data_IF_560139880049
#
_entry.id   IF_560139880049
#
_cell.length_a   1.000
_cell.length_b   1.000
_cell.length_c   1.000
_cell.angle_alpha   90.00
_cell.angle_beta   90.00
_cell.angle_gamma   90.00
#
_symmetry.space_group_name_H-M   'P 1'
#
loop_
_entity.id
_entity.type
_entity.pdbx_description
1 polymer ?
#
# COMPACT_ATOMS: atom_id res chain seq x y z
N UNK A 1 -38.68 34.22 25.87
CA UNK A 1 -37.48 34.36 25.70
C UNK A 1 -36.47 34.43 24.22
N UNK A 2 -35.86 35.09 23.97
CA UNK A 2 -35.44 35.03 22.41
C UNK A 2 -33.67 35.16 22.55
N UNK A 3 -33.07 34.09 22.46
CA UNK A 3 -31.67 34.26 22.40
C UNK A 3 -30.97 34.09 21.18
N UNK A 4 -30.65 35.61 21.66
CA UNK A 4 -29.55 36.27 19.86
C UNK A 4 -28.30 35.83 20.36
N UNK A 5 -28.29 34.85 19.20
CA UNK A 5 -26.48 34.24 18.88
C UNK A 5 -26.12 35.34 17.92
N UNK A 6 -24.90 35.64 18.37
CA UNK A 6 -24.01 36.23 17.11
C UNK A 6 -22.97 35.72 17.04
N UNK A 7 -22.28 36.08 15.23
CA UNK A 7 -21.27 35.21 14.58
C UNK A 7 -19.86 35.52 15.25
N UNK A 8 -19.13 34.35 15.97
CA UNK A 8 -17.86 34.71 15.44
C UNK A 8 -17.33 34.05 14.86
N UNK A 9 -16.55 34.98 13.39
CA UNK A 9 -16.06 34.70 12.51
C UNK A 9 -14.51 34.68 13.22
N UNK A 10 -13.61 33.29 13.12
CA UNK A 10 -12.35 33.23 13.12
C UNK A 10 -11.69 33.03 11.94
N UNK A 11 -11.20 34.52 11.47
CA UNK A 11 -9.57 34.63 10.65
C UNK A 11 -8.75 34.23 11.10
N UNK A 12 -8.61 33.04 10.03
CA UNK A 12 -7.15 31.68 10.25
C UNK A 12 -5.86 32.91 9.23
N UNK A 13 -4.98 32.50 9.99
CA UNK A 13 -3.68 33.14 8.98
C UNK A 13 -2.92 32.56 8.00
N UNK A 14 -3.18 32.98 6.93
CA UNK A 14 -2.41 31.83 5.76
C UNK A 14 -0.96 32.28 6.08
N UNK A 15 -0.83 30.35 5.94
CA UNK A 15 0.77 30.15 5.87
C UNK A 15 1.40 29.62 4.78
N UNK A 16 1.84 30.34 3.94
CA UNK A 16 3.12 30.64 2.69
C UNK A 16 3.80 29.41 2.81
N UNK A 17 3.39 28.11 2.01
CA UNK A 17 4.67 27.45 1.88
C UNK A 17 5.69 27.84 0.66
N UNK A 18 6.93 27.77 1.13
CA UNK A 18 8.44 27.41 -0.22
C UNK A 18 8.14 26.62 -1.13
N UNK A 19 7.97 26.34 -2.41
CA UNK A 19 7.94 25.18 -2.47
C UNK A 19 9.59 25.05 -2.84
N UNK A 20 10.40 23.78 -2.74
CA UNK A 20 11.92 23.66 -2.49
C UNK A 20 11.51 22.27 -3.93
N UNK A 21 11.71 22.99 -4.96
CA UNK A 21 11.87 22.04 -6.07
C UNK A 21 13.01 21.22 -6.19
N UNK A 22 12.54 19.84 -6.03
CA UNK A 22 14.02 18.85 -6.04
C UNK A 22 14.04 18.15 -7.11
N UNK A 23 14.58 18.35 -8.24
CA UNK A 23 15.08 17.75 -9.79
C UNK A 23 15.63 16.51 -10.05
N UNK A 24 14.74 15.50 -10.57
CA UNK A 24 15.82 14.65 -10.14
C UNK A 24 16.25 14.28 -11.62
N UNK A 25 17.98 14.23 -10.70
CA UNK A 25 19.02 13.83 -11.94
C UNK A 25 19.15 12.71 -12.52
N UNK A 26 18.91 11.79 -13.60
CA UNK A 26 19.21 10.41 -14.05
C UNK A 26 20.75 10.52 -14.78
N UNK A 27 21.64 10.43 -13.65
CA UNK A 27 23.14 10.63 -14.17
C UNK A 27 23.14 9.22 -14.43
N UNK A 28 23.42 8.42 -15.86
CA UNK A 28 24.18 7.64 -16.03
C UNK A 28 25.74 7.51 -15.60
N UNK A 29 26.71 6.91 -14.77
CA UNK A 29 27.86 7.32 -14.87
C UNK A 29 28.52 5.52 -14.74
N UNK A 30 29.05 5.78 -16.06
CA UNK A 30 30.24 5.08 -16.42
C UNK A 30 31.33 5.57 -16.43
N UNK A 31 32.07 4.64 -15.36
CA UNK A 31 33.78 5.36 -14.89
C UNK A 31 34.24 3.81 -14.91
N UNK A 32 35.64 3.26 -15.39
CA UNK A 32 36.21 2.26 -15.13
C UNK A 32 37.46 2.54 -14.39
N UNK A 33 37.76 1.89 -13.48
CA UNK A 33 38.86 1.85 -12.50
C UNK A 33 39.65 0.60 -12.13
N UNK A 34 40.85 0.34 -13.16
CA UNK A 34 41.82 -1.04 -12.99
C UNK A 34 42.73 -0.63 -11.99
N UNK A 35 42.73 -2.00 -11.14
CA UNK A 35 43.70 -2.65 -10.14
C UNK A 35 43.68 -2.21 -8.77
N UNK A 36 43.80 -3.31 -8.29
CA UNK A 36 45.00 -3.80 -7.31
C UNK A 36 44.47 -5.46 -6.59
N UNK A 37 45.91 -6.41 -6.99
CA UNK A 37 45.79 -7.52 -6.59
C UNK A 37 45.90 -7.09 -5.04
N UNK A 38 45.15 -7.85 -4.28
CA UNK A 38 45.44 -8.32 -2.81
C UNK A 38 45.05 -9.57 -2.14
N UNK A 39 45.54 -10.64 -2.09
CA UNK A 39 45.09 -12.10 -1.43
C UNK A 39 45.17 -11.66 0.23
N UNK A 40 44.03 -11.66 0.35
CA UNK A 40 44.24 -11.75 2.06
C UNK A 40 43.18 -12.75 2.45
N UNK A 41 43.87 -13.70 2.83
CA UNK A 41 42.86 -15.23 3.16
C UNK A 41 42.22 -14.50 4.60
N UNK A 42 41.11 -14.06 4.50
CA UNK A 42 40.86 -13.59 5.52
C UNK A 42 39.33 -14.88 5.50
N UNK A 43 39.54 -15.83 6.85
CA UNK A 43 38.93 -16.52 7.06
C UNK A 43 36.93 -16.23 6.83
N UNK A 44 36.67 -17.24 6.06
CA UNK A 44 34.97 -16.81 6.00
C UNK A 44 34.55 -16.68 7.51
N UNK A 45 33.45 -15.53 7.48
CA UNK A 45 33.09 -15.12 8.41
C UNK A 45 31.64 -16.50 8.69
N UNK A 46 31.47 -17.05 10.49
CA UNK A 46 30.34 -18.02 10.47
C UNK A 46 29.37 -17.87 9.75
N UNK A 47 28.51 -18.39 9.19
CA UNK A 47 27.39 -17.67 8.78
C UNK A 47 26.19 -17.58 9.72
N UNK A 48 26.14 -16.30 9.23
CA UNK A 48 25.38 -15.44 10.09
C UNK A 48 23.77 -16.13 10.67
N UNK A 49 23.94 -16.63 12.05
CA UNK A 49 23.00 -16.91 12.65
C UNK A 49 21.44 -16.68 11.85
N UNK A 50 20.44 -17.63 11.55
CA UNK A 50 18.97 -16.56 11.08
C UNK A 50 18.78 -15.66 12.27
N UNK A 51 18.71 -14.64 12.12
CA UNK A 51 18.38 -13.82 13.01
C UNK A 51 16.83 -14.51 13.98
N UNK A 52 16.76 -14.65 14.73
CA UNK A 52 15.87 -15.00 15.37
C UNK A 52 14.91 -14.09 15.99
N UNK A 53 14.49 -13.25 14.94
CA UNK A 53 13.61 -12.18 15.12
C UNK A 53 12.22 -12.53 14.32
N UNK A 54 11.32 -12.87 15.52
CA UNK A 54 10.15 -13.09 14.73
C UNK A 54 9.29 -12.78 13.54
N UNK A 55 9.87 -14.09 12.86
CA UNK A 55 9.02 -14.08 11.41
C UNK A 55 8.31 -14.95 11.08
N UNK A 56 6.98 -14.75 10.75
CA UNK A 56 6.37 -15.56 9.97
C UNK A 56 6.84 -16.45 9.27
N UNK A 57 6.24 -17.50 8.69
CA UNK A 57 6.66 -18.70 8.00
C UNK A 57 6.31 -17.85 6.35
N UNK A 58 7.83 -18.37 5.43
CA UNK A 58 7.55 -18.26 4.41
C UNK A 58 6.23 -18.62 3.90
N UNK A 59 5.46 -19.95 4.20
CA UNK A 59 4.43 -20.79 3.88
C UNK A 59 3.17 -20.55 5.18
N UNK A 60 2.26 -20.52 4.68
CA UNK A 60 0.97 -20.23 5.68
C UNK A 60 1.39 -21.83 6.16
N UNK A 61 1.63 -21.57 7.80
CA UNK A 61 1.75 -22.81 8.15
C UNK A 61 0.57 -23.57 8.68
N UNK A 62 0.85 -24.86 9.39
CA UNK A 62 -0.55 -25.78 9.23
C UNK A 62 -1.00 -25.61 10.57
N UNK A 63 -2.74 -25.83 10.52
CA UNK A 63 -2.85 -25.32 11.83
C UNK A 63 -3.06 -26.16 12.87
N UNK A 64 -2.58 -25.71 14.19
CA UNK A 64 -2.28 -26.97 15.10
C UNK A 64 -0.82 -27.14 15.38
N UNK A 65 -0.03 -26.53 14.61
CA UNK A 65 1.39 -26.79 14.77
C UNK A 65 2.02 -26.29 15.26
N UNK A 66 3.69 -26.22 16.19
CA UNK A 66 3.98 -25.94 17.03
C UNK A 66 4.47 -24.14 16.26
N UNK A 67 4.19 -23.08 17.12
CA UNK A 67 4.96 -21.51 17.10
C UNK A 67 5.76 -20.84 18.65
N UNK A 68 7.14 -20.74 18.03
CA UNK A 68 7.91 -20.55 19.36
C UNK A 68 7.66 -19.33 19.68
N UNK A 69 6.61 -17.76 18.95
CA UNK A 69 6.38 -16.51 19.52
C UNK A 69 5.15 -16.47 19.02
N UNK A 70 4.86 -16.36 20.72
CA UNK A 70 3.46 -16.47 21.07
C UNK A 70 2.91 -14.99 20.46
N UNK A 71 1.60 -14.62 20.26
CA UNK A 71 1.15 -13.69 19.71
C UNK A 71 1.52 -13.10 18.50
N UNK A 72 2.14 -13.42 17.61
CA UNK A 72 2.73 -13.07 16.70
C UNK A 72 1.35 -13.40 15.45
N UNK A 73 1.50 -12.52 14.64
CA UNK A 73 0.34 -12.63 13.54
C UNK A 73 0.64 -12.37 12.07
N UNK A 74 0.56 -13.14 11.75
CA UNK A 74 0.93 -13.20 10.03
C UNK A 74 -0.07 -13.23 8.82
N UNK A 75 0.10 -12.44 8.16
CA UNK A 75 -0.54 -12.43 7.02
C UNK A 75 -0.12 -12.74 5.64
N UNK A 76 -1.04 -13.15 5.27
CA UNK A 76 -0.56 -14.54 4.05
C UNK A 76 -1.56 -13.82 2.65
N UNK A 77 -1.33 -13.17 1.77
CA UNK A 77 -2.35 -12.82 0.64
C UNK A 77 -1.54 -11.83 0.32
N UNK A 78 -2.46 -11.27 -1.52
CA UNK A 78 -2.06 -9.89 -1.57
C UNK A 78 -3.53 -9.18 -1.91
N UNK A 79 -4.45 -9.38 -1.41
CA UNK A 79 -5.49 -8.36 -0.98
C UNK A 79 -5.00 -7.06 0.13
N UNK A 80 -5.42 -5.79 -0.73
CA UNK A 80 -5.69 -4.87 0.18
C UNK A 80 -6.41 -4.77 1.64
N UNK A 81 -7.32 -5.62 1.42
CA UNK A 81 -8.08 -5.85 2.74
C UNK A 81 -7.62 -7.11 3.75
N UNK A 82 -7.46 -6.77 5.24
CA UNK A 82 -6.92 -8.34 5.53
C UNK A 82 -8.24 -9.37 6.02
N UNK A 83 -9.18 -9.25 5.60
CA UNK A 83 -10.68 -9.59 5.56
C UNK A 83 -10.28 -10.98 4.30
N UNK A 84 -10.06 -10.52 3.38
CA UNK A 84 -8.94 -11.34 2.15
C UNK A 84 -7.98 -11.85 1.88
N UNK A 85 -7.11 -11.62 3.24
CA UNK A 85 -5.88 -12.77 3.54
C UNK A 85 -6.38 -13.75 4.03
N UNK A 86 -5.47 -15.16 4.01
CA UNK A 86 -5.10 -16.15 5.17
C UNK A 86 -4.41 -15.42 6.33
N UNK A 87 -5.33 -14.88 7.69
CA UNK A 87 -4.38 -14.79 8.70
C UNK A 87 -3.97 -16.18 9.90
N UNK A 88 -2.62 -16.11 9.83
CA UNK A 88 -2.19 -17.42 10.95
C UNK A 88 -1.84 -16.28 12.41
N UNK A 89 -2.25 -17.02 13.44
CA UNK A 89 -1.68 -16.64 14.53
C UNK A 89 -1.31 -17.43 15.71
N UNK A 90 -0.34 -17.09 16.19
CA UNK A 90 0.34 -17.96 17.26
C UNK A 90 0.04 -18.04 18.60
N UNK A 91 -1.06 -18.79 19.13
CA UNK A 91 -1.46 -18.57 20.21
C UNK A 91 -1.14 -19.84 21.12
N UNK A 92 -0.90 -19.90 22.01
CA UNK A 92 -1.00 -20.85 23.03
C UNK A 92 0.42 -21.93 22.32
N UNK A 93 1.42 -21.55 21.88
CA UNK A 93 2.70 -22.15 20.74
C UNK A 93 1.74 -22.95 19.64
N UNK A 94 0.85 -22.61 19.19
CA UNK A 94 0.16 -23.13 17.94
C UNK A 94 -0.09 -22.33 17.35
N UNK A 95 0.31 -22.74 16.02
CA UNK A 95 -0.78 -21.65 14.88
C UNK A 95 -2.34 -21.78 14.42
N UNK A 96 -3.06 -21.07 14.99
CA UNK A 96 -3.91 -20.89 14.96
C UNK A 96 -4.41 -20.18 13.07
N UNK A 97 -4.94 -20.72 12.22
CA UNK A 97 -4.89 -20.49 11.00
C UNK A 97 -6.46 -19.85 10.61
N UNK A 98 -6.73 -18.69 10.05
CA UNK A 98 -8.30 -18.35 9.48
C UNK A 98 -7.27 -18.12 8.01
N UNK A 99 -8.90 -18.52 7.21
CA UNK A 99 -8.56 -18.64 5.76
C UNK A 99 -10.07 -17.43 5.74
N UNK A 100 -9.63 -16.70 4.35
CA UNK A 100 -10.27 -15.85 4.31
C UNK A 100 -11.81 -16.32 3.73
N UNK A 101 -12.48 -15.29 3.53
CA UNK A 101 -14.36 -15.28 3.65
C UNK A 101 -14.63 -14.94 2.21
N UNK A 102 -14.80 -15.96 1.42
CA UNK A 102 -14.95 -15.45 0.08
C UNK A 102 -14.79 -14.30 -0.92
N UNK A 103 -13.80 -13.33 -1.05
CA UNK A 103 -13.30 -12.20 -1.92
C UNK A 103 -13.60 -12.10 -3.32
N UNK A 104 -14.31 -11.04 -3.36
CA UNK A 104 -14.75 -10.61 -4.91
C UNK A 104 -13.83 -10.87 -5.79
N UNK A 105 -12.53 -10.88 -5.58
CA UNK A 105 -10.99 -10.56 -6.63
C UNK A 105 -10.14 -11.58 -5.65
N UNK A 106 -9.79 -12.19 -6.93
CA UNK A 106 -8.40 -12.56 -6.01
C UNK A 106 -7.26 -12.29 -7.20
N UNK A 107 -6.25 -11.52 -6.31
CA UNK A 107 -5.06 -10.72 -6.81
C UNK A 107 -3.90 -12.31 -7.85
N UNK A 108 -3.72 -12.33 -8.63
CA UNK A 108 -2.73 -13.00 -9.13
C UNK A 108 -1.61 -13.17 -8.62
N UNK A 109 -1.21 -14.45 -8.58
CA UNK A 109 0.08 -15.23 -7.66
C UNK A 109 1.76 -14.31 -8.07
N UNK A 110 1.61 -13.60 -9.51
CA UNK A 110 3.00 -13.23 -9.84
C UNK A 110 2.50 -11.58 -10.08
N UNK A 111 3.67 -11.30 -9.62
CA UNK A 111 3.65 -9.66 -10.09
C UNK A 111 3.12 -9.27 -11.46
N UNK A 112 4.27 -9.78 -12.63
CA UNK A 112 4.11 -10.40 -13.99
C UNK A 112 2.46 -10.27 -14.79
N UNK A 113 1.50 -10.38 -13.80
CA UNK A 113 0.76 -10.99 -14.35
C UNK A 113 0.00 -9.59 -14.22
N UNK A 114 -0.09 -8.42 -13.22
CA UNK A 114 -0.39 -7.10 -13.46
C UNK A 114 0.79 -6.15 -13.72
N UNK A 115 1.23 -6.51 -15.58
CA UNK A 115 2.39 -5.53 -15.83
C UNK A 115 1.86 -3.82 -15.73
N UNK A 116 2.47 -2.73 -15.34
CA UNK A 116 2.32 -1.65 -15.82
C UNK A 116 2.07 -1.14 -16.92
N UNK A 117 1.41 -0.45 -17.39
CA UNK A 117 0.53 -0.15 -18.28
C UNK A 117 -0.41 -0.64 -19.11
N UNK A 118 -0.64 -2.25 -18.59
CA UNK A 118 -1.84 -3.34 -19.57
C UNK A 118 -2.76 -2.69 -18.73
N UNK A 119 -3.95 -3.05 -19.79
CA UNK A 119 -4.98 -2.58 -20.02
C UNK A 119 -6.09 -3.32 -18.67
N UNK A 120 -6.70 -2.90 -18.04
CA UNK A 120 -7.30 -4.09 -16.45
C UNK A 120 -8.73 -3.13 -16.35
N UNK A 121 -9.88 -3.89 -16.27
CA UNK A 121 -11.25 -3.63 -15.70
C UNK A 121 -11.84 -4.13 -14.53
N UNK A 122 -10.76 -4.17 -13.51
CA UNK A 122 -11.06 -4.89 -12.00
C UNK A 122 -10.44 -3.14 -10.92
N UNK A 123 -11.25 -2.80 -10.24
CA UNK A 123 -10.66 -1.88 -9.45
C UNK A 123 -10.10 -2.38 -7.91
N UNK A 124 -9.59 -3.65 -8.21
CA UNK A 124 -8.72 -4.30 -7.28
C UNK A 124 -7.15 -3.83 -7.07
N UNK A 125 -6.77 -3.86 -5.70
CA UNK A 125 -5.53 -3.55 -5.83
C UNK A 125 -4.70 -4.58 -4.90
N UNK A 126 -3.78 -5.14 -5.73
CA UNK A 126 -2.79 -5.87 -4.90
C UNK A 126 -1.57 -5.58 -4.51
N UNK A 127 -1.20 -6.20 -3.31
CA UNK A 127 0.50 -6.36 -2.65
C UNK A 127 1.11 -7.16 -3.19
N UNK A 128 1.72 -6.91 -3.94
CA UNK A 128 3.36 -7.98 -3.80
C UNK A 128 5.01 -7.23 -3.16
N UNK A 129 5.37 -8.57 -3.54
CA UNK A 129 6.67 -8.23 -2.74
C UNK A 129 7.53 -6.78 -3.30
N UNK A 130 6.77 -6.60 -4.88
CA UNK A 130 7.96 -5.98 -5.37
C UNK A 130 7.47 -4.15 -5.66
N UNK A 131 5.77 -4.11 -5.48
CA UNK A 131 5.07 -3.00 -5.56
C UNK A 131 3.68 -3.11 -5.19
N UNK A 132 2.72 -2.04 -5.08
CA UNK A 132 1.59 -2.76 -4.70
C UNK A 132 0.79 -1.74 -5.89
N UNK A 133 0.04 -3.11 -6.80
CA UNK A 133 -0.40 -3.03 -7.93
C UNK A 133 -1.93 -2.74 -7.90
N UNK A 134 -2.12 -1.81 -8.90
CA UNK A 134 -3.92 -1.06 -8.69
C UNK A 134 -4.10 -0.53 -10.16
N UNK A 135 -5.43 -1.03 -10.57
CA UNK A 135 -5.84 -0.40 -11.78
C UNK A 135 -6.69 1.01 -11.63
N UNK A 136 -5.47 1.77 -12.25
CA UNK A 136 -5.88 3.60 -12.39
C UNK A 136 -6.34 3.85 -13.35
N UNK A 137 -7.31 4.66 -12.98
CA UNK A 137 -7.68 5.50 -13.94
C UNK A 137 -8.98 4.78 -14.63
N UNK A 138 -9.76 3.78 -14.00
CA UNK A 138 -10.92 3.62 -13.94
C UNK A 138 -11.65 3.87 -13.10
N UNK A 139 -11.28 5.42 -13.23
CA UNK A 139 -12.41 6.62 -12.71
C UNK A 139 -14.10 5.98 -13.61
N UNK A 140 -15.16 6.15 -13.12
CA UNK A 140 -16.58 6.15 -13.99
C UNK A 140 -16.30 7.18 -15.39
N UNK A 141 -16.31 6.93 -16.73
CA UNK A 141 -16.67 7.95 -17.10
C UNK A 141 -17.38 9.33 -16.53
N UNK A 142 -17.14 10.53 -15.69
CA UNK A 142 -17.69 11.46 -15.49
C UNK A 142 -18.91 11.19 -16.11
N UNK A 143 -20.26 11.14 -15.65
CA UNK A 143 -21.40 10.80 -15.57
C UNK A 143 -21.72 12.69 -15.79
N UNK A 144 -21.76 13.33 -16.71
CA UNK A 144 -21.01 14.23 -16.69
C UNK A 144 -22.05 15.17 -16.03
N UNK A 145 -21.82 15.85 -14.98
CA UNK A 145 -22.55 16.91 -13.80
C UNK A 145 -22.40 18.08 -15.28
N UNK A 146 -23.56 17.45 -15.90
CA UNK A 146 -24.39 18.84 -16.67
C UNK A 146 -25.19 20.16 -15.52
N UNK A 147 -23.79 21.07 -15.25
CA UNK A 147 -24.39 22.16 -14.48
C UNK A 147 -25.16 22.81 -15.59
N UNK A 148 -26.33 22.03 -16.15
CA UNK A 148 -27.33 22.53 -17.21
C UNK A 148 -28.31 22.77 -16.58
N UNK A 149 -27.95 24.30 -16.21
CA UNK A 149 -28.80 25.73 -16.19
C UNK A 149 -29.94 25.26 -17.10
N UNK A 150 -30.63 24.86 -16.90
CA UNK A 150 -32.36 24.92 -17.39
C UNK A 150 -32.66 25.05 -18.70
N UNK A 151 -33.10 24.16 -19.63
CA UNK A 151 -33.44 23.94 -21.06
C UNK A 151 -33.71 22.82 -21.66
N UNK A 152 -34.84 22.40 -21.82
CA UNK A 152 -35.60 21.79 -22.49
C UNK A 152 -35.65 19.88 -22.18
N UNK A 153 -36.94 19.51 -21.94
CA UNK A 153 -37.06 18.04 -21.57
C UNK A 153 -37.07 17.96 -23.32
N UNK A 154 -36.05 16.34 -23.65
CA UNK A 154 -35.92 15.48 -24.84
C UNK A 154 -35.08 14.93 -24.25
N UNK A 155 -34.66 13.70 -23.22
CA UNK A 155 -34.03 12.57 -24.09
C UNK A 155 -32.44 12.30 -24.07
N UNK A 156 -31.89 11.88 -23.00
CA UNK A 156 -30.70 11.68 -22.84
C UNK A 156 -30.85 10.13 -23.14
N UNK A 157 -29.93 9.50 -24.69
CA UNK A 157 -30.23 8.32 -24.52
C UNK A 157 -29.18 7.88 -23.38
N UNK A 158 -29.96 6.32 -22.73
CA UNK A 158 -28.36 5.88 -22.40
C UNK A 158 -27.44 5.05 -22.76
N UNK A 159 -26.55 6.34 -23.04
CA UNK A 159 -25.06 5.79 -23.39
C UNK A 159 -24.28 5.15 -22.19
N UNK A 160 -24.84 3.62 -22.65
CA UNK A 160 -24.02 2.36 -22.16
C UNK A 160 -22.85 3.40 -21.74
N UNK A 161 -22.37 3.79 -20.88
CA UNK A 161 -20.95 3.94 -19.94
C UNK A 161 -19.93 2.28 -20.13
N UNK A 162 -19.26 2.37 -21.17
CA UNK A 162 -18.55 1.19 -21.61
C UNK A 162 -17.67 0.91 -20.45
N UNK A 163 -17.60 -0.85 -20.52
CA UNK A 163 -16.94 -1.01 -19.10
C UNK A 163 -15.48 0.33 -18.91
N UNK A 164 -15.17 0.45 -17.35
CA UNK A 164 -14.12 1.18 -17.44
C UNK A 164 -12.91 0.70 -17.56
N UNK A 165 -12.00 1.10 -18.60
CA UNK A 165 -10.68 0.55 -18.35
C UNK A 165 -10.32 1.06 -18.39
N UNK A 166 -9.06 1.08 -17.12
CA UNK A 166 -7.92 1.30 -16.44
C UNK A 166 -6.32 0.93 -17.48
N UNK A 167 -5.40 1.59 -16.11
CA UNK A 167 -4.74 0.79 -17.31
C UNK A 167 -3.48 0.01 -15.66
N UNK A 168 -3.18 -0.62 -15.71
CA UNK A 168 -2.24 -1.30 -13.99
C UNK A 168 -0.90 0.02 -13.93
N UNK A 169 -1.24 0.38 -12.77
CA UNK A 169 -0.34 0.96 -12.12
C UNK A 169 0.59 0.52 -10.95
N UNK A 170 1.36 0.84 -10.75
CA UNK A 170 2.15 -0.45 -9.66
C UNK A 170 3.54 0.97 -8.55
N UNK A 171 2.80 0.57 -7.88
CA UNK A 171 4.01 1.98 -6.28
C UNK A 171 4.42 1.15 -6.02
N UNK A 172 5.55 1.39 -5.85
CA UNK A 172 6.60 1.43 -4.67
C UNK A 172 7.01 1.86 -3.80
N UNK A 173 6.65 1.49 -2.99
CA UNK A 173 6.79 2.65 -1.17
C UNK A 173 8.71 2.80 -1.10
N UNK A 174 8.16 4.39 -0.24
CA UNK A 174 9.61 5.00 -0.36
C UNK A 174 10.70 4.09 0.25
N UNK A 175 12.33 4.36 0.16
CA UNK A 175 13.18 4.28 0.71
C UNK A 175 13.02 4.09 2.49
N UNK A 176 13.10 3.00 3.09
CA UNK A 176 13.43 2.46 3.76
C UNK A 176 11.88 1.86 4.53
N UNK A 177 10.44 1.91 3.85
CA UNK A 177 10.24 1.28 3.92
C UNK A 177 10.11 -0.13 3.92
N UNK A 178 9.22 -1.14 4.61
CA UNK A 178 9.10 -2.76 4.00
C UNK A 178 8.48 -2.60 2.76
N UNK A 179 8.74 -4.06 1.79
CA UNK A 179 8.63 -4.15 0.33
C UNK A 179 7.44 -4.35 0.75
N UNK A 180 6.66 -4.53 1.41
CA UNK A 180 4.99 -4.73 1.53
C UNK A 180 4.55 -3.89 2.63
N UNK A 181 3.51 -3.94 2.43
CA UNK A 181 2.65 -3.25 3.14
C UNK A 181 2.36 -4.17 5.00
N UNK A 182 3.06 -3.27 5.96
CA UNK A 182 2.85 -3.72 6.99
C UNK A 182 1.71 -4.35 7.89
N UNK A 183 1.52 -5.35 8.16
CA UNK A 183 -0.07 -5.36 9.23
C UNK A 183 -0.27 -4.18 10.73
N UNK A 184 -1.42 -3.61 10.42
CA UNK A 184 -1.96 -3.40 11.92
C UNK A 184 -1.46 -3.92 12.90
N UNK A 185 -0.77 -3.41 13.76
CA UNK A 185 -0.18 -3.81 15.07
C UNK A 185 1.06 -4.47 15.09
N UNK A 186 1.56 -4.63 14.39
CA UNK A 186 3.13 -5.28 13.52
C UNK A 186 3.72 -4.30 14.01
N UNK A 187 5.07 -5.04 15.03
CA UNK A 187 6.07 -4.23 15.64
C UNK A 187 7.12 -3.87 14.34
N UNK A 188 7.57 -2.46 14.75
CA UNK A 188 8.46 -1.36 13.90
C UNK A 188 9.22 -0.63 14.85
N UNK A 189 10.84 -0.43 13.83
CA UNK A 189 11.94 -0.35 14.88
C UNK A 189 12.12 0.97 14.65
N UNK A 190 11.43 2.11 13.70
CA UNK A 190 11.94 3.07 13.87
C UNK A 190 10.58 4.48 13.53
N UNK A 191 9.97 5.11 14.32
CA UNK A 191 9.34 6.16 13.41
C UNK A 191 9.18 6.55 11.82
N UNK A 192 7.92 6.18 11.46
CA UNK A 192 7.70 6.46 9.84
C UNK A 192 6.64 6.32 9.28
N UNK A 193 6.43 7.02 7.64
CA UNK A 193 5.46 6.86 7.24
C UNK A 193 5.47 6.17 5.84
N UNK A 194 5.13 5.52 5.86
CA UNK A 194 5.07 4.62 4.58
C UNK A 194 3.53 4.97 3.59
N UNK A 195 3.62 5.08 2.16
CA UNK A 195 2.61 5.49 1.10
C UNK A 195 2.98 4.28 0.08
N UNK A 196 1.92 2.74 0.32
CA UNK A 196 2.02 1.88 -0.70
C UNK A 196 0.91 2.30 -2.03
N UNK A 197 0.84 3.65 -2.26
CA UNK A 197 -0.59 3.88 -3.42
C UNK A 197 -1.45 4.72 -2.91
N UNK A 198 -1.70 5.21 -1.78
CA UNK A 198 -3.04 5.83 -1.50
C UNK A 198 -3.38 6.43 -2.81
N UNK A 199 -2.93 7.43 -3.00
CA UNK A 199 -3.60 8.21 -4.03
C UNK A 199 -3.88 7.83 -5.50
N UNK A 200 -2.90 7.24 -6.01
CA UNK A 200 -3.24 6.40 -7.42
C UNK A 200 -4.65 5.48 -7.75
N UNK A 201 -4.73 4.74 -6.15
CA UNK A 201 -5.81 4.08 -6.07
C UNK A 201 -7.09 4.47 -5.67
N UNK A 202 -6.96 5.95 -4.65
CA UNK A 202 -8.13 6.34 -3.99
C UNK A 202 -7.82 5.61 -2.75
N UNK A 203 -6.74 5.03 -2.12
CA UNK A 203 -7.55 3.87 -1.03
C UNK A 203 -6.64 4.37 0.45
N UNK A 204 -7.03 4.25 1.72
CA UNK A 204 -6.00 4.68 2.67
C UNK A 204 -5.09 3.46 2.87
N UNK A 205 -4.09 3.50 2.07
CA UNK A 205 -2.58 2.89 1.87
C UNK A 205 -1.26 3.25 2.33
N UNK A 206 -1.69 3.94 3.38
CA UNK A 206 -0.92 4.96 4.49
C UNK A 206 -0.88 3.85 5.51
N UNK A 207 0.39 4.10 6.00
CA UNK A 207 1.07 3.15 7.07
C UNK A 207 2.26 3.56 7.87
N UNK A 208 1.32 4.03 9.49
CA UNK A 208 2.54 4.91 10.21
C UNK A 208 2.57 4.03 11.36
N UNK A 209 4.43 3.93 11.46
CA UNK A 209 4.81 3.47 12.68
C UNK A 209 5.05 4.27 13.48
N UNK A 210 4.82 4.26 14.69
CA UNK A 210 4.73 5.37 15.84
C UNK A 210 5.13 4.94 17.31
N UNK A 211 7.07 4.45 16.94
CA UNK A 211 7.45 4.37 18.06
C UNK A 211 7.66 2.81 18.51
N UNK A 212 6.46 2.13 18.06
CA UNK A 212 7.32 0.46 18.26
C UNK A 212 5.96 -0.45 17.34
N UNK A 213 4.64 0.12 16.70
CA UNK A 213 3.84 -0.52 15.98
C UNK A 213 3.77 0.01 15.24
N UNK A 214 2.95 -0.74 13.44
CA UNK A 214 2.41 -0.10 12.66
C UNK A 214 0.48 -0.02 12.73
N UNK A 215 0.72 1.35 12.18
CA UNK A 215 -1.29 1.33 12.27
C UNK A 215 -0.97 2.17 10.81
N UNK A 216 -2.83 2.05 10.12
CA UNK A 216 -3.42 2.04 8.98
C UNK A 216 -3.25 4.05 9.55
N UNK A 217 -3.33 4.66 8.15
CA UNK A 217 -3.77 6.10 8.47
C UNK A 217 -5.31 6.04 7.97
N UNK A 218 -6.69 6.53 8.34
CA UNK A 218 -7.53 6.89 8.06
C UNK A 218 -7.79 7.51 7.29
N UNK A 219 -6.87 8.63 6.95
CA UNK A 219 -7.57 9.20 5.84
C UNK A 219 -6.64 9.22 4.60
N UNK A 220 -7.06 9.00 3.06
CA UNK A 220 -6.21 9.58 2.16
C UNK A 220 -6.17 10.84 1.04
N UNK A 221 -6.85 12.12 1.88
CA UNK A 221 -7.29 13.13 1.80
C UNK A 221 -6.23 14.27 1.29
N UNK A 222 -5.17 13.73 1.50
CA UNK A 222 -3.72 14.36 1.28
C UNK A 222 -2.92 13.88 -0.08
N UNK A 223 -4.08 13.65 -0.99
CA UNK A 223 -3.11 13.49 -2.40
C UNK A 223 -2.83 15.16 -2.85
N UNK A 224 -1.72 15.77 -2.98
CA UNK A 224 -1.25 16.37 -3.63
C UNK A 224 -1.89 16.70 -4.65
#
# INVERSE_FOLDING_TARGET
MQLKRWPTSLTWPAIALVATACGNDWGFISGGSSGFSGSASAGAPPPSAPSSALTCPQDVPVSGTNCFTQNVTCEYGLGTDPECNTIAVCALSAWEVRHPSACPTACPARFDDRRPGTMCSETDVCVFFEATCGCAGATPPDAGVGDGDGGDEGGSPDVDAGPLIGAWQCVRPGGGCPARRPVPGAACSKAMTCDYGSCPFARPLVYVCDGSTWSQAQDPDSCP
#
